data_IF_958690489853
#
_entry.id   IF_958690489853
#
_cell.length_a   1.000
_cell.length_b   1.000
_cell.length_c   1.000
_cell.angle_alpha   90.00
_cell.angle_beta   90.00
_cell.angle_gamma   90.00
#
_symmetry.space_group_name_H-M   'P 1'
#
loop_
_entity.id
_entity.type
_entity.pdbx_description
1 polymer ?
#
# COMPACT_ATOMS: atom_id res chain seq x y z
N UNK A 1 -18.88 -6.51 -0.23
CA UNK A 1 -18.16 -7.03 0.61
C UNK A 1 -16.93 -6.39 1.94
N UNK A 2 -17.06 -6.99 2.68
CA UNK A 2 -16.43 -6.64 4.17
C UNK A 2 -15.02 -6.65 3.75
N UNK A 3 -14.27 -5.26 4.50
CA UNK A 3 -13.04 -5.27 4.59
C UNK A 3 -12.29 -4.20 6.02
N UNK A 4 -11.15 -4.41 6.40
CA UNK A 4 -9.98 -4.24 7.61
C UNK A 4 -9.34 -3.58 7.19
N UNK A 5 -8.50 -2.77 7.41
CA UNK A 5 -6.66 -2.37 8.03
C UNK A 5 -6.44 -2.98 9.19
N UNK A 6 -5.73 -3.65 9.32
CA UNK A 6 -5.04 -4.10 10.23
C UNK A 6 -3.28 -3.71 10.66
N UNK A 7 -3.54 -2.22 11.25
CA UNK A 7 -2.33 -1.48 11.67
C UNK A 7 -2.23 -0.82 12.95
N UNK A 8 -0.63 -0.73 13.49
CA UNK A 8 -1.13 0.03 14.50
C UNK A 8 -0.42 1.55 14.18
N UNK A 9 -1.71 2.68 14.23
CA UNK A 9 -2.16 3.68 13.88
C UNK A 9 -0.87 4.96 14.14
N UNK A 10 -0.19 4.35 15.57
CA UNK A 10 0.62 4.93 16.29
C UNK A 10 2.29 5.09 15.54
N UNK A 11 2.70 4.09 14.85
CA UNK A 11 3.46 3.70 13.67
C UNK A 11 2.90 3.19 12.89
N UNK A 12 2.52 4.54 11.77
CA UNK A 12 2.37 4.16 10.48
C UNK A 12 3.41 4.38 9.45
N UNK A 13 4.52 4.79 9.74
CA UNK A 13 5.67 4.76 9.21
C UNK A 13 5.69 5.27 7.59
N UNK A 14 4.64 6.33 7.01
CA UNK A 14 3.60 6.36 5.95
C UNK A 14 3.29 5.03 5.00
N UNK A 15 3.50 4.04 5.53
CA UNK A 15 3.11 2.58 4.95
C UNK A 15 1.44 2.78 5.04
N UNK A 16 0.08 3.44 5.33
CA UNK A 16 -1.11 3.39 5.00
C UNK A 16 -1.20 4.61 3.86
N UNK A 17 -1.06 4.02 2.71
CA UNK A 17 -1.41 5.41 1.84
C UNK A 17 -2.78 6.03 1.97
N UNK A 18 -3.73 5.47 2.54
CA UNK A 18 -4.93 6.23 3.22
C UNK A 18 -4.53 7.68 3.59
N UNK A 19 -3.68 7.88 3.58
CA UNK A 19 -3.34 9.36 4.39
C UNK A 19 -3.36 10.62 3.21
N UNK A 20 -3.32 9.76 1.80
CA UNK A 20 -3.15 10.76 1.01
C UNK A 20 -4.41 11.13 0.04
N UNK A 21 -5.65 10.40 0.71
CA UNK A 21 -6.80 10.68 0.36
C UNK A 21 -8.05 11.37 1.34
N UNK A 22 -8.45 12.16 0.71
CA UNK A 22 -9.21 13.55 1.48
C UNK A 22 -10.61 12.59 2.38
N UNK A 23 -11.11 11.77 2.09
CA UNK A 23 -12.04 11.37 3.01
C UNK A 23 -11.53 11.12 4.14
N UNK A 24 -10.10 9.74 3.73
CA UNK A 24 -10.19 9.14 5.11
C UNK A 24 -9.06 10.19 6.03
N UNK A 25 -8.34 11.16 5.75
CA UNK A 25 -8.08 12.53 6.27
C UNK A 25 -8.77 13.11 7.37
N UNK A 26 -10.33 12.99 6.46
CA UNK A 26 -11.41 13.72 7.52
C UNK A 26 -11.75 12.94 8.35
N UNK A 27 -12.00 11.43 8.03
CA UNK A 27 -11.98 10.60 9.17
C UNK A 27 -10.99 10.47 10.01
N UNK A 28 -9.89 10.36 10.14
CA UNK A 28 -8.64 10.58 11.04
C UNK A 28 -8.86 11.44 11.96
N UNK A 29 -9.22 12.96 11.45
CA UNK A 29 -9.15 14.16 12.00
C UNK A 29 -10.62 14.25 13.08
N UNK A 30 -11.12 13.06 12.56
CA UNK A 30 -12.50 12.98 13.39
C UNK A 30 -13.45 14.06 12.97
N UNK A 31 -13.43 14.70 11.82
CA UNK A 31 -13.80 15.66 11.10
C UNK A 31 -15.78 15.62 11.10
N UNK A 32 -16.73 17.29 11.56
CA UNK A 32 -17.66 16.85 10.73
C UNK A 32 -17.77 16.19 10.05
N UNK A 33 -19.41 15.70 10.04
CA UNK A 33 -19.86 14.90 8.90
C UNK A 33 -18.90 14.05 8.12
N UNK A 34 -17.68 13.45 9.16
CA UNK A 34 -16.60 12.45 8.27
C UNK A 34 -17.81 11.01 8.51
N UNK A 35 -17.39 10.06 7.94
CA UNK A 35 -17.58 8.89 7.76
C UNK A 35 -17.00 7.84 8.43
N UNK A 36 -17.72 7.74 9.68
CA UNK A 36 -17.20 6.53 10.90
C UNK A 36 -16.70 5.09 10.74
N UNK A 37 -17.48 4.74 9.61
CA UNK A 37 -16.72 3.41 8.80
C UNK A 37 -15.24 3.31 8.65
N UNK A 38 -15.03 4.37 7.67
CA UNK A 38 -13.94 4.65 6.65
C UNK A 38 -12.63 4.91 8.26
N UNK A 39 -13.17 5.66 9.22
CA UNK A 39 -12.04 5.77 10.52
C UNK A 39 -12.28 4.28 11.08
N UNK A 40 -13.09 3.54 11.81
CA UNK A 40 -12.93 2.47 12.19
C UNK A 40 -12.37 1.40 11.45
N UNK A 41 -12.78 1.32 9.95
CA UNK A 41 -11.99 0.24 8.86
C UNK A 41 -10.60 0.53 8.65
N UNK A 42 -9.91 1.65 8.49
CA UNK A 42 -9.25 2.19 7.77
C UNK A 42 -8.02 2.89 8.25
N UNK A 43 -8.29 4.00 9.44
CA UNK A 43 -7.41 5.03 10.01
C UNK A 43 -7.73 4.99 11.65
N UNK A 44 -7.40 3.70 12.14
CA UNK A 44 -7.81 3.10 13.71
C UNK A 44 -6.83 1.73 14.02
N UNK A 45 -5.87 1.81 15.34
CA UNK A 45 -5.25 1.14 15.52
C UNK A 45 -6.07 -0.21 15.34
N UNK A 46 -5.35 -1.22 14.89
CA UNK A 46 -5.46 -2.89 14.93
C UNK A 46 -4.58 -3.52 14.76
N UNK A 47 -4.34 -4.04 15.47
CA UNK A 47 -2.67 -5.05 15.03
C UNK A 47 -2.82 -6.41 15.28
N UNK A 48 -1.53 -6.91 15.03
CA UNK A 48 -1.86 -8.31 14.62
C UNK A 48 -2.25 -9.46 15.81
N UNK A 49 -2.48 -9.06 16.52
CA UNK A 49 -3.32 -9.34 18.38
C UNK A 49 -4.92 -9.40 17.68
N UNK A 50 -5.14 -8.37 17.28
CA UNK A 50 -6.87 -8.41 16.57
C UNK A 50 -7.25 -9.07 15.59
N UNK A 51 -6.37 -9.06 14.67
CA UNK A 51 -6.06 -10.32 13.40
C UNK A 51 -6.61 -11.39 14.42
N UNK A 52 -5.79 -11.60 14.49
CA UNK A 52 -5.49 -13.51 15.58
C UNK A 52 -6.80 -13.48 16.55
N UNK A 53 -7.56 -12.28 17.09
CA UNK A 53 -8.72 -12.10 17.58
C UNK A 53 -10.04 -12.48 17.15
N UNK A 54 -9.77 -11.88 15.63
CA UNK A 54 -10.85 -12.31 14.83
C UNK A 54 -10.74 -13.59 13.99
N UNK A 55 -9.88 -14.02 13.46
CA UNK A 55 -9.31 -15.50 13.18
C UNK A 55 -10.28 -16.32 13.84
N UNK A 56 -9.96 -16.21 15.10
CA UNK A 56 -10.52 -17.08 16.02
C UNK A 56 -12.05 -17.27 16.35
N UNK A 57 -11.97 -15.30 16.43
CA UNK A 57 -13.59 -15.43 16.74
C UNK A 57 -14.55 -15.32 15.10
N UNK A 58 -14.16 -16.15 13.97
CA UNK A 58 -15.18 -16.45 12.74
C UNK A 58 -15.37 -15.10 12.54
N UNK A 59 -14.62 -13.85 12.67
CA UNK A 59 -14.80 -12.50 12.34
C UNK A 59 -14.16 -11.76 11.50
N UNK A 60 -13.15 -13.19 10.56
CA UNK A 60 -12.00 -12.38 9.66
C UNK A 60 -12.84 -11.67 8.14
N UNK A 61 -12.52 -10.56 8.24
CA UNK A 61 -13.43 -9.83 6.68
C UNK A 61 -13.19 -10.80 4.96
N UNK A 62 -13.84 -10.13 4.45
CA UNK A 62 -13.15 -11.14 3.22
C UNK A 62 -11.91 -10.41 2.48
N UNK A 63 -12.21 -8.68 2.69
CA UNK A 63 -10.23 -8.52 2.49
C UNK A 63 -9.86 -8.09 3.48
N UNK A 64 -8.70 -8.11 4.03
CA UNK A 64 -7.54 -7.68 4.60
C UNK A 64 -6.50 -7.15 4.55
N UNK A 65 -6.10 -5.96 4.76
CA UNK A 65 -5.22 -5.66 4.59
C UNK A 65 -4.37 -5.21 5.42
N UNK A 66 -3.13 -5.97 5.18
CA UNK A 66 -2.12 -5.56 6.58
C UNK A 66 -0.65 -5.06 6.72
N UNK A 67 -0.70 -4.23 7.51
CA UNK A 67 0.24 -2.81 7.10
C UNK A 67 1.51 -2.91 8.56
N UNK A 68 2.47 -3.20 8.28
CA UNK A 68 3.75 -2.91 9.25
C UNK A 68 3.72 -1.84 9.82
N UNK A 69 4.12 -1.89 11.06
CA UNK A 69 4.63 -0.60 11.88
C UNK A 69 6.52 -0.93 11.08
N UNK A 70 6.65 0.27 11.54
CA UNK A 70 8.43 0.75 10.87
C UNK A 70 9.04 -0.31 10.89
N UNK A 71 9.12 -0.82 12.15
CA UNK A 71 9.93 -2.00 12.67
C UNK A 71 9.96 -3.10 11.58
N UNK A 72 8.65 -3.81 11.05
CA UNK A 72 8.71 -4.66 10.74
C UNK A 72 8.48 -4.34 8.93
N UNK A 73 8.55 -3.12 8.75
CA UNK A 73 8.36 -2.89 6.77
C UNK A 73 9.41 -3.67 6.05
N UNK A 74 10.48 -3.84 6.52
CA UNK A 74 11.67 -4.17 5.45
C UNK A 74 12.50 -2.76 5.05
N UNK A 75 11.54 -1.73 5.19
CA UNK A 75 12.06 -0.69 4.54
C UNK A 75 13.66 -0.41 5.20
N UNK A 76 14.83 0.03 4.25
CA UNK A 76 16.05 -0.22 4.77
C UNK A 76 16.31 1.45 5.57
N UNK A 77 17.15 1.10 6.41
CA UNK A 77 17.82 2.13 7.81
C UNK A 77 16.66 1.37 8.90
N UNK A 78 15.41 1.82 8.76
CA UNK A 78 14.87 1.54 10.22
C UNK A 78 14.62 0.10 10.47
N UNK A 79 14.66 -0.89 9.13
CA UNK A 79 14.07 -2.17 9.31
C UNK A 79 15.24 -3.15 8.80
N UNK A 80 14.70 -4.60 8.30
CA UNK A 80 15.29 -5.07 7.80
C UNK A 80 14.76 -6.47 7.21
N UNK A 81 14.86 -7.42 6.05
CA UNK A 81 14.42 -8.73 5.80
C UNK A 81 13.88 -10.03 7.31
N UNK A 82 15.19 -9.10 8.12
CA UNK A 82 14.59 -10.20 9.41
C UNK A 82 13.98 -9.76 10.34
N UNK A 83 13.67 -8.40 10.29
CA UNK A 83 12.35 -7.99 11.05
C UNK A 83 10.87 -8.62 10.38
N UNK A 84 11.11 -7.92 8.87
CA UNK A 84 9.51 -8.19 8.20
C UNK A 84 9.12 -9.64 8.16
N UNK A 85 10.20 -10.47 8.24
CA UNK A 85 10.60 -12.13 8.40
C UNK A 85 9.45 -12.56 9.66
N UNK A 86 10.32 -11.70 10.51
CA UNK A 86 8.67 -11.85 11.61
C UNK A 86 7.98 -11.28 11.86
N UNK A 87 7.76 -10.15 11.67
CA UNK A 87 6.43 -9.70 11.10
C UNK A 87 5.20 -10.87 10.40
N UNK A 88 5.94 -11.16 9.75
CA UNK A 88 5.09 -12.26 8.42
C UNK A 88 4.51 -13.06 9.07
N UNK A 89 6.25 -13.79 10.04
CA UNK A 89 5.70 -14.71 10.73
C UNK A 89 4.36 -15.25 12.03
N UNK A 90 4.15 -13.96 12.69
CA UNK A 90 3.49 -13.19 13.48
C UNK A 90 2.02 -13.40 12.82
N UNK A 91 1.94 -12.65 11.66
CA UNK A 91 0.65 -12.88 10.69
C UNK A 91 0.30 -14.44 10.38
N UNK A 92 1.08 -15.34 9.70
CA UNK A 92 0.88 -16.45 9.30
C UNK A 92 0.38 -17.06 10.76
N UNK A 93 1.20 -17.23 12.17
CA UNK A 93 0.61 -17.15 13.42
C UNK A 93 -0.22 -16.98 13.91
N UNK A 94 -1.22 -15.68 13.47
CA UNK A 94 -2.74 -15.32 13.39
C UNK A 94 -3.65 -15.86 12.56
N UNK A 95 -3.53 -16.10 11.27
CA UNK A 95 -3.96 -16.26 10.28
C UNK A 95 -4.06 -18.27 10.22
N UNK A 96 -3.39 -18.78 10.46
CA UNK A 96 -3.40 -20.21 11.20
C UNK A 96 -3.74 -20.87 12.01
N UNK A 97 -4.19 -20.19 12.87
CA UNK A 97 -4.23 -20.17 14.47
C UNK A 97 -6.10 -21.32 14.70
N UNK A 98 -7.04 -20.96 13.47
CA UNK A 98 -8.03 -21.87 13.14
C UNK A 98 -7.59 -22.60 11.87
N UNK A 99 -7.39 -23.72 11.88
CA UNK A 99 -7.52 -24.58 10.35
C UNK A 99 -8.38 -24.04 9.32
N UNK A 100 -9.99 -24.13 10.15
CA UNK A 100 -11.18 -24.08 9.29
C UNK A 100 -11.15 -22.21 8.33
N UNK A 101 -10.30 -21.71 9.05
CA UNK A 101 -10.48 -19.93 8.14
C UNK A 101 -9.14 -20.21 7.31
N UNK A 102 -7.77 -20.91 7.44
CA UNK A 102 -6.72 -20.92 6.82
C UNK A 102 -7.29 -22.08 5.95
N UNK A 103 -8.04 -22.72 5.63
CA UNK A 103 -7.86 -23.78 4.51
C UNK A 103 -8.86 -23.04 3.78
N UNK A 104 -9.12 -21.81 4.04
CA UNK A 104 -10.33 -20.66 3.10
C UNK A 104 -9.62 -19.74 2.98
N UNK A 105 -8.28 -19.05 2.82
CA UNK A 105 -7.69 -18.08 3.17
C UNK A 105 -6.60 -17.86 1.75
N UNK A 106 -6.41 -16.86 1.50
CA UNK A 106 -5.10 -16.70 0.80
C UNK A 106 -4.55 -15.34 1.17
N UNK A 107 -3.16 -15.85 1.45
CA UNK A 107 -1.89 -14.51 1.69
C UNK A 107 -1.67 -14.11 0.48
N UNK A 108 -1.32 -12.78 0.21
CA UNK A 108 -0.90 -11.99 -0.85
C UNK A 108 0.68 -11.42 -0.28
N UNK A 109 1.86 -11.91 -0.26
CA UNK A 109 2.98 -11.06 0.38
C UNK A 109 3.02 -9.89 -0.84
N UNK A 110 3.34 -8.76 -0.69
CA UNK A 110 3.65 -7.41 -1.58
C UNK A 110 4.32 -6.40 -0.79
N UNK A 111 5.05 -5.89 -1.94
CA UNK A 111 6.29 -5.07 -1.76
C UNK A 111 5.52 -3.59 -2.56
N UNK A 112 5.65 -2.57 -1.66
CA UNK A 112 5.24 -1.34 -2.24
C UNK A 112 6.19 -0.81 -3.50
N UNK A 113 7.58 -0.99 -3.44
CA UNK A 113 8.73 -0.11 -3.66
C UNK A 113 9.89 -1.47 -3.79
N UNK A 114 11.18 -1.04 -4.69
CA UNK A 114 12.10 -2.05 -4.25
C UNK A 114 13.59 -1.23 -3.62
N UNK A 115 13.18 0.00 -2.82
CA UNK A 115 14.40 0.61 -2.08
C UNK A 115 15.47 0.53 -2.76
N UNK A 116 15.31 1.07 -4.52
CA UNK A 116 16.51 1.45 -5.19
C UNK A 116 17.50 0.16 -5.20
N UNK A 117 17.31 -1.31 -4.33
CA UNK A 117 18.42 -2.54 -4.79
C UNK A 117 17.79 -2.71 -6.25
N UNK A 118 19.22 -3.45 -6.47
CA UNK A 118 19.45 -3.88 -7.95
C UNK A 118 18.31 -4.62 -8.19
N UNK A 119 17.62 -4.33 -9.21
CA UNK A 119 17.14 -5.68 -10.05
C UNK A 119 18.30 -5.45 -11.30
N UNK A 120 18.17 -6.96 -11.97
CA UNK A 120 18.58 -7.74 -13.33
C UNK A 120 17.49 -7.30 -13.80
N UNK A 121 16.24 -7.16 -13.80
CA UNK A 121 14.99 -7.39 -14.68
C UNK A 121 14.51 -5.85 -14.92
N UNK A 122 14.75 -4.49 -16.09
CA UNK A 122 13.83 -3.37 -16.28
C UNK A 122 12.68 -3.87 -15.66
N UNK A 123 12.33 -2.81 -15.24
CA UNK A 123 10.31 -3.13 -15.20
C UNK A 123 9.57 -2.49 -16.52
N UNK A 124 8.62 -3.55 -16.33
CA UNK A 124 7.93 -3.07 -17.91
C UNK A 124 7.66 -1.72 -17.86
N UNK A 125 7.69 -0.53 -18.89
CA UNK A 125 7.38 0.62 -19.22
C UNK A 125 6.50 0.36 -19.55
N UNK A 126 5.50 1.62 -20.27
CA UNK A 126 4.65 2.11 -20.91
C UNK A 126 5.60 2.81 -22.03
N UNK A 127 5.16 2.90 -23.57
CA UNK A 127 5.94 3.91 -24.82
C UNK A 127 6.56 5.47 -24.26
N UNK A 128 8.03 5.49 -24.41
CA UNK A 128 7.75 6.63 -23.97
C UNK A 128 7.53 7.64 -24.71
N UNK A 129 7.48 8.66 -24.90
CA UNK A 129 7.05 10.06 -25.46
C UNK A 129 8.47 10.55 -26.00
N UNK A 130 8.72 10.19 -27.30
CA UNK A 130 10.10 10.73 -28.51
C UNK A 130 9.83 11.58 -29.56
N UNK A 131 9.89 12.54 -29.77
CA UNK A 131 9.10 13.55 -30.48
C UNK A 131 10.34 13.17 -32.43
N UNK A 132 11.05 12.44 -31.99
CA UNK A 132 11.97 11.57 -33.11
C UNK A 132 11.29 10.51 -33.79
N UNK A 133 10.38 9.86 -32.72
CA UNK A 133 9.78 8.48 -33.13
C UNK A 133 8.74 8.89 -34.05
N UNK A 134 8.42 7.53 -34.76
CA UNK A 134 7.26 7.61 -36.12
C UNK A 134 5.86 7.48 -35.03
N UNK A 135 5.03 8.51 -34.70
CA UNK A 135 3.76 8.01 -34.00
C UNK A 135 4.71 9.10 -32.35
N UNK A 136 5.75 9.43 -32.29
CA UNK A 136 6.01 10.31 -31.00
C UNK A 136 6.28 9.72 -29.96
N UNK A 137 6.23 8.34 -29.94
CA UNK A 137 6.44 7.78 -28.73
C UNK A 137 7.76 6.23 -29.04
N UNK A 138 8.67 6.26 -28.42
CA UNK A 138 9.30 5.18 -28.82
C UNK A 138 9.00 3.88 -27.49
N UNK A 139 8.82 2.93 -28.38
CA UNK A 139 8.28 1.53 -27.49
C UNK A 139 6.95 0.87 -28.67
N UNK A 140 6.24 -0.07 -28.26
CA UNK A 140 4.84 -0.29 -28.42
C UNK A 140 4.21 -0.88 -27.09
N UNK A 141 2.75 -0.64 -27.34
CA UNK A 141 1.98 -1.36 -26.27
C UNK A 141 0.89 -2.20 -27.22
N UNK A 142 0.46 -3.12 -26.95
CA UNK A 142 -1.13 -3.69 -27.31
C UNK A 142 -2.51 -3.38 -27.01
N UNK A 143 -2.26 -2.54 -25.24
CA UNK A 143 -3.49 -2.08 -24.43
C UNK A 143 -3.35 -0.59 -24.99
N UNK A 144 -3.83 0.45 -24.41
CA UNK A 144 -4.09 1.92 -24.28
C UNK A 144 -3.49 1.97 -23.08
N UNK A 145 -2.75 3.05 -23.39
CA UNK A 145 -1.61 3.60 -22.06
C UNK A 145 -1.66 5.07 -21.73
N UNK A 146 -3.25 5.34 -22.08
CA UNK A 146 -4.01 6.59 -21.52
C UNK A 146 -3.27 7.05 -19.89
N UNK A 147 -3.82 6.51 -19.15
CA UNK A 147 -3.40 6.19 -17.93
C UNK A 147 -2.25 6.02 -17.35
N UNK A 148 -1.64 5.83 -18.48
CA UNK A 148 0.14 5.39 -17.53
C UNK A 148 0.70 6.75 -17.59
N UNK A 149 0.27 7.80 -17.92
CA UNK A 149 1.35 8.89 -17.93
C UNK A 149 0.73 9.89 -17.40
N UNK A 150 1.57 10.41 -16.23
CA UNK A 150 1.30 11.06 -15.48
C UNK A 150 1.45 12.46 -16.19
N UNK A 151 0.04 13.44 -16.74
CA UNK A 151 0.31 14.59 -17.46
C UNK A 151 -0.56 15.72 -16.58
N UNK A 152 -0.58 15.60 -15.57
CA UNK A 152 -1.28 16.14 -14.72
C UNK A 152 -0.09 17.42 -14.20
N UNK A 153 -0.19 18.73 -14.32
CA UNK A 153 0.67 19.72 -13.54
C UNK A 153 0.66 19.50 -12.36
N UNK A 154 1.13 19.80 -11.42
CA UNK A 154 1.58 20.12 -9.49
C UNK A 154 0.70 21.03 -9.56
N UNK A 155 -0.21 20.73 -8.61
CA UNK A 155 -1.15 21.74 -8.08
C UNK A 155 -0.38 22.90 -7.10
N UNK A 156 0.04 23.91 -7.95
CA UNK A 156 0.78 25.55 -7.29
C UNK A 156 2.25 24.56 -6.84
N UNK A 157 3.28 25.48 -7.85
CA UNK A 157 4.86 25.02 -7.77
C UNK A 157 5.29 24.91 -6.45
N UNK A 158 4.58 25.16 -4.69
CA UNK A 158 5.01 25.52 -3.61
C UNK A 158 4.88 24.40 -2.16
N UNK A 159 4.84 23.14 -2.79
CA UNK A 159 5.64 22.05 -2.00
C UNK A 159 5.64 20.81 -2.67
N UNK A 160 6.88 20.76 -3.14
CA UNK A 160 7.69 19.44 -2.36
C UNK A 160 8.83 19.39 -1.50
N UNK A 161 9.23 19.57 -0.58
CA UNK A 161 9.95 18.98 0.18
C UNK A 161 11.54 19.79 0.35
N UNK A 162 11.41 20.83 1.30
CA UNK A 162 13.47 21.46 1.08
C UNK A 162 14.31 20.49 1.07
N UNK A 163 14.22 19.30 1.06
CA UNK A 163 15.30 18.56 1.04
C UNK A 163 15.16 17.21 0.70
N UNK A 164 14.09 16.87 -0.31
CA UNK A 164 13.94 15.40 -0.66
C UNK A 164 14.56 15.38 -2.20
N UNK A 165 16.23 15.87 -2.13
CA UNK A 165 16.62 15.36 -3.17
C UNK A 165 17.21 14.02 -3.20
N UNK A 166 16.17 13.02 -3.62
CA UNK A 166 17.04 11.72 -3.63
C UNK A 166 15.33 10.65 -3.37
N UNK A 167 14.04 11.00 -3.40
CA UNK A 167 12.98 9.96 -3.07
C UNK A 167 11.64 9.96 -3.96
N UNK A 168 12.29 9.54 -4.99
CA UNK A 168 10.70 9.16 -6.48
C UNK A 168 9.64 8.53 -5.89
N UNK A 169 9.02 9.05 -4.90
CA UNK A 169 7.88 8.23 -4.26
C UNK A 169 6.65 8.18 -5.48
N UNK A 170 6.68 6.99 -6.32
CA UNK A 170 6.18 6.60 -7.38
C UNK A 170 4.37 6.51 -6.92
N UNK A 171 3.54 7.54 -7.68
CA UNK A 171 2.34 7.33 -7.01
C UNK A 171 1.73 6.08 -8.55
N UNK A 172 1.72 5.03 -7.96
CA UNK A 172 1.34 3.76 -8.85
C UNK A 172 -0.07 3.83 -8.97
N UNK A 173 -0.93 4.53 -9.59
CA UNK A 173 -2.55 3.84 -9.27
C UNK A 173 -2.65 2.72 -9.36
N UNK A 174 -3.53 1.92 -8.60
CA UNK A 174 -3.75 0.90 -8.94
C UNK A 174 -4.79 0.50 -9.38
N UNK A 175 -5.58 0.10 -10.88
CA UNK A 175 -6.80 0.22 -11.78
C UNK A 175 -7.69 -0.92 -10.95
N UNK A 176 -8.77 -1.23 -11.47
CA UNK A 176 -9.89 -1.66 -11.02
C UNK A 176 -10.01 -2.72 -11.92
N UNK A 177 -9.72 -4.26 -11.96
CA UNK A 177 -10.62 -5.31 -12.56
C UNK A 177 -12.40 -5.67 -12.17
N UNK A 178 -12.66 -5.41 -12.66
CA UNK A 178 -14.24 -5.89 -12.63
C UNK A 178 -14.74 -7.65 -12.50
#
# INVERSE_FOLDING_TARGET
MSWQIYQDMADNFTDNPLAGFAPFRLAYSAAPAHDPDLRARGVSTRGVAQLREDVLGGRLPAVSYLIADEAGSEHPDPSSPAQGAAYTARVLDALTADPAVWSRTALLVIFDENDGFFDHMPPPAPPSPDARAAGGFAGASTITTDDDYHRHPAPNRTWICPNSAGDHTGWARVCRCT
#
